data_IF_121580648474
#
_entry.id   IF_121580648474
#
_cell.length_a   1.000
_cell.length_b   1.000
_cell.length_c   1.000
_cell.angle_alpha   90.00
_cell.angle_beta   90.00
_cell.angle_gamma   90.00
#
_symmetry.space_group_name_H-M   'P 1'
#
loop_
_entity.id
_entity.type
_entity.pdbx_description
1 polymer ?
#
# COMPACT_ATOMS: atom_id res chain seq x y z
N UNK A 1 0.77 -21.28 -6.32
CA UNK A 1 -0.13 -20.83 -5.51
C UNK A 1 1.02 -21.54 -4.73
N UNK A 2 1.42 -20.69 -3.64
CA UNK A 2 2.41 -20.98 -1.97
C UNK A 2 1.35 -21.75 -1.83
N UNK A 3 1.33 -22.59 -0.65
CA UNK A 3 0.66 -22.79 0.39
C UNK A 3 1.03 -21.84 1.76
N UNK A 4 -0.42 -21.57 2.24
CA UNK A 4 -0.14 -20.97 3.30
C UNK A 4 -0.84 -21.42 4.87
N UNK A 5 0.06 -20.85 5.63
CA UNK A 5 -0.88 -20.68 7.09
C UNK A 5 -1.21 -20.23 7.22
N UNK A 6 -2.37 -19.43 8.29
CA UNK A 6 -3.22 -18.88 9.15
C UNK A 6 -3.18 -18.91 10.30
N UNK A 7 -3.08 -17.95 10.47
CA UNK A 7 -2.87 -17.42 12.18
C UNK A 7 -3.54 -16.84 13.24
N UNK A 8 -4.15 -17.38 13.90
CA UNK A 8 -5.67 -16.65 14.69
C UNK A 8 -5.87 -15.65 15.98
N UNK A 9 -5.62 -14.67 16.47
CA UNK A 9 -5.39 -13.62 17.25
C UNK A 9 -7.14 -13.10 17.85
N UNK A 10 -6.97 -13.74 18.92
CA UNK A 10 -8.35 -12.71 19.58
C UNK A 10 -8.27 -11.57 19.96
N UNK A 11 -7.31 -11.82 20.71
CA UNK A 11 -6.70 -10.08 21.50
C UNK A 11 -5.95 -9.37 20.43
N UNK A 12 -5.74 -8.23 20.33
CA UNK A 12 -4.92 -7.64 19.12
C UNK A 12 -3.56 -7.36 19.72
N UNK A 13 -3.43 -7.13 21.71
CA UNK A 13 -1.92 -7.39 22.16
C UNK A 13 -1.19 -8.79 21.86
N UNK A 14 -2.38 -9.58 21.73
CA UNK A 14 -1.68 -11.25 21.30
C UNK A 14 -0.54 -11.62 20.12
N UNK A 15 -1.42 -9.95 18.98
CA UNK A 15 -0.31 -10.31 17.55
C UNK A 15 1.04 -10.15 18.03
N UNK A 16 1.31 -9.23 18.74
CA UNK A 16 2.95 -8.63 18.50
C UNK A 16 3.83 -9.73 19.52
N UNK A 17 3.46 -10.88 20.11
CA UNK A 17 4.18 -11.71 20.82
C UNK A 17 4.06 -12.69 19.49
N UNK A 18 2.67 -13.72 19.11
CA UNK A 18 2.59 -14.21 17.75
C UNK A 18 3.86 -13.78 16.59
N UNK A 19 4.04 -12.44 16.26
CA UNK A 19 4.32 -11.86 15.06
C UNK A 19 6.15 -12.36 15.58
N UNK A 20 6.47 -11.66 17.50
CA UNK A 20 7.80 -11.88 17.78
C UNK A 20 8.57 -13.77 17.72
N UNK A 21 7.70 -14.32 18.13
CA UNK A 21 7.41 -15.79 17.92
C UNK A 21 7.83 -16.35 16.49
N UNK A 22 7.19 -16.21 15.45
CA UNK A 22 7.60 -16.18 13.98
C UNK A 22 8.48 -15.78 13.32
N UNK A 23 8.70 -14.96 13.88
CA UNK A 23 10.28 -14.06 13.86
C UNK A 23 11.31 -15.38 14.23
N UNK A 24 11.48 -16.05 15.22
CA UNK A 24 12.39 -16.78 16.02
C UNK A 24 12.18 -17.75 14.70
N UNK A 25 11.09 -18.39 14.25
CA UNK A 25 11.02 -19.27 13.30
C UNK A 25 11.57 -19.30 11.93
N UNK A 26 11.70 -17.90 11.51
CA UNK A 26 12.85 -17.44 10.49
C UNK A 26 11.55 -16.05 9.60
N UNK A 27 10.55 -16.15 9.91
CA UNK A 27 9.21 -15.31 9.60
C UNK A 27 10.02 -13.51 9.39
N UNK A 28 10.45 -13.11 8.13
CA UNK A 28 10.34 -12.05 7.28
C UNK A 28 9.59 -10.63 7.36
N UNK A 29 9.76 -9.44 7.71
CA UNK A 29 8.52 -8.64 7.16
C UNK A 29 7.95 -9.02 5.74
N UNK A 30 8.50 -9.17 4.85
CA UNK A 30 8.38 -9.93 3.59
C UNK A 30 7.67 -11.43 3.48
N UNK A 31 7.59 -12.00 4.65
CA UNK A 31 6.85 -13.12 4.61
C UNK A 31 5.31 -13.18 5.48
N UNK A 32 5.11 -11.67 5.80
CA UNK A 32 3.84 -11.60 6.29
C UNK A 32 3.09 -11.19 4.61
N UNK A 33 2.38 -11.96 4.49
CA UNK A 33 1.55 -12.21 3.12
C UNK A 33 -0.02 -11.49 3.20
N UNK A 34 -0.68 -11.69 4.64
CA UNK A 34 -2.31 -10.72 4.63
C UNK A 34 -1.99 -10.80 6.09
N UNK A 35 -2.87 -9.82 6.16
CA UNK A 35 -3.33 -9.47 7.63
C UNK A 35 -4.01 -8.82 7.56
N UNK A 36 -5.71 -8.90 8.02
CA UNK A 36 -7.25 -8.79 7.77
C UNK A 36 -7.68 -9.14 9.61
N UNK A 37 -8.32 -8.07 9.51
CA UNK A 37 -9.48 -8.30 10.62
C UNK A 37 -11.27 -9.01 10.41
N UNK A 38 -11.55 -9.55 11.39
CA UNK A 38 -12.69 -9.98 11.41
C UNK A 38 -13.87 -9.07 11.69
N UNK A 39 -15.57 -8.70 11.52
CA UNK A 39 -16.08 -8.02 12.55
C UNK A 39 -15.69 -7.55 13.56
N UNK A 40 -15.30 -8.78 14.52
CA UNK A 40 -15.32 -8.72 16.61
C UNK A 40 -13.46 -7.96 16.46
N UNK A 41 -13.14 -7.51 15.93
CA UNK A 41 -11.31 -7.22 15.64
C UNK A 41 -10.64 -8.23 16.21
N UNK A 42 -10.68 -9.67 15.79
CA UNK A 42 -10.08 -10.86 15.81
C UNK A 42 -9.14 -10.76 14.90
N UNK A 43 -7.87 -11.25 15.04
CA UNK A 43 -6.98 -10.84 13.53
C UNK A 43 -6.79 -11.92 13.23
N UNK A 44 -6.08 -11.91 11.80
CA UNK A 44 -5.92 -13.00 10.97
C UNK A 44 -4.62 -13.29 10.19
N UNK A 45 -3.64 -13.53 10.28
CA UNK A 45 -2.08 -13.49 9.52
C UNK A 45 -2.00 -14.65 8.71
N UNK A 46 -1.73 -14.15 6.80
CA UNK A 46 -1.04 -15.10 6.89
C UNK A 46 0.16 -15.36 6.62
N UNK A 47 0.89 -16.49 6.24
CA UNK A 47 2.29 -17.12 5.80
C UNK A 47 2.83 -17.69 5.02
N UNK A 48 3.53 -18.02 4.38
CA UNK A 48 4.01 -19.10 3.84
C UNK A 48 4.06 -20.41 4.66
N UNK A 49 3.55 -21.69 4.40
CA UNK A 49 4.08 -22.34 4.83
C UNK A 49 5.46 -23.35 5.80
N UNK A 50 6.33 -22.42 4.12
CA UNK A 50 7.60 -22.97 4.23
C UNK A 50 8.04 -21.17 3.79
N UNK A 51 8.82 -20.97 5.32
CA UNK A 51 9.58 -19.56 5.66
C UNK A 51 10.41 -19.11 4.86
N UNK A 52 11.35 -20.18 4.57
CA UNK A 52 12.47 -20.25 3.62
C UNK A 52 12.48 -19.77 2.09
N UNK A 53 11.17 -19.69 1.31
CA UNK A 53 10.78 -19.73 0.54
C UNK A 53 10.37 -18.07 0.64
N UNK A 54 10.43 -17.76 1.52
CA UNK A 54 10.35 -16.23 1.42
C UNK A 54 10.81 -15.47 1.04
N UNK A 55 12.40 -15.52 0.85
CA UNK A 55 13.60 -15.24 -0.27
C UNK A 55 12.94 -14.85 -1.31
N UNK A 56 12.48 -15.85 -1.72
CA UNK A 56 11.89 -15.50 -3.57
C UNK A 56 10.81 -14.86 -3.59
N UNK A 57 10.18 -14.38 -2.60
CA UNK A 57 8.86 -13.55 -3.01
C UNK A 57 9.19 -12.33 -2.81
N UNK A 58 8.66 -11.62 -4.03
CA UNK A 58 8.76 -10.18 -4.60
C UNK A 58 7.82 -9.52 -4.39
N UNK A 59 7.71 -8.61 -4.12
CA UNK A 59 6.62 -7.50 -3.28
C UNK A 59 5.56 -7.45 -4.51
N UNK A 60 5.72 -7.45 -6.10
CA UNK A 60 4.90 -7.74 -6.73
C UNK A 60 3.99 -8.97 -6.86
N UNK A 61 4.81 -9.92 -6.66
CA UNK A 61 4.23 -11.34 -6.42
C UNK A 61 3.15 -11.17 -5.44
N UNK A 62 3.66 -10.90 -4.00
CA UNK A 62 2.03 -10.62 -3.34
C UNK A 62 1.69 -10.20 -3.53
N UNK A 63 1.23 -8.91 -4.36
CA UNK A 63 0.17 -8.57 -4.98
C UNK A 63 -0.63 -8.92 -5.65
N UNK A 64 -0.37 -10.09 -6.02
CA UNK A 64 -0.56 -11.11 -7.21
C UNK A 64 -1.83 -12.26 -6.38
N UNK A 65 -1.64 -12.68 -5.06
CA UNK A 65 -1.68 -13.63 -4.60
C UNK A 65 -2.99 -13.40 -4.27
N UNK A 66 -3.72 -14.46 -4.26
CA UNK A 66 -5.47 -14.42 -3.61
C UNK A 66 -5.34 -14.59 -2.52
N UNK A 67 -6.29 -14.20 -0.99
CA UNK A 67 -6.34 -14.18 0.01
C UNK A 67 -6.70 -15.58 0.29
N UNK A 68 -6.39 -16.12 1.30
CA UNK A 68 -6.63 -17.60 1.62
C UNK A 68 -7.43 -17.65 2.65
N UNK A 69 -7.87 -16.26 3.27
CA UNK A 69 -8.86 -16.23 4.41
C UNK A 69 -10.62 -16.31 3.69
N UNK A 70 -11.05 -16.94 4.55
CA UNK A 70 -13.08 -17.18 4.34
C UNK A 70 -13.76 -16.17 4.75
N UNK A 71 -15.00 -15.90 4.44
CA UNK A 71 -15.66 -15.01 5.35
C UNK A 71 -15.07 -13.26 5.22
N UNK A 72 -16.28 -12.67 5.97
CA UNK A 72 -16.09 -11.26 5.81
C UNK A 72 -14.91 -10.56 6.85
N UNK A 73 -14.08 -10.20 5.98
CA UNK A 73 -13.20 -9.55 6.19
C UNK A 73 -12.66 -8.66 6.05
N UNK A 74 -11.41 -7.47 6.65
CA UNK A 74 -11.32 -5.93 6.81
C UNK A 74 -9.79 -6.14 6.34
N UNK A 75 -9.43 -6.28 5.31
CA UNK A 75 -7.84 -6.24 5.08
C UNK A 75 -6.60 -5.18 5.15
N UNK A 76 -5.51 -5.16 5.79
CA UNK A 76 -4.91 -4.45 5.38
C UNK A 76 -4.09 -4.71 4.15
N UNK A 77 -3.50 -3.46 3.39
CA UNK A 77 -2.33 -3.43 2.44
C UNK A 77 -1.04 -3.03 2.86
N UNK A 78 -1.25 -2.12 3.69
CA UNK A 78 0.24 -1.83 3.94
C UNK A 78 0.36 -1.08 5.62
N UNK A 79 1.68 -1.15 6.10
CA UNK A 79 1.41 -0.69 7.24
C UNK A 79 3.61 -0.01 7.57
N UNK A 80 3.19 0.87 7.70
CA UNK A 80 4.76 1.86 7.61
C UNK A 80 5.32 2.48 8.70
N UNK A 81 6.30 2.07 9.28
CA UNK A 81 6.90 2.75 10.36
C UNK A 81 7.78 3.91 10.16
N UNK A 82 7.00 5.22 10.39
CA UNK A 82 7.77 6.38 9.89
C UNK A 82 9.03 6.47 10.88
N UNK A 83 9.91 7.64 10.16
CA UNK A 83 11.48 7.96 10.69
C UNK A 83 10.98 8.55 12.31
N UNK A 84 11.66 7.87 12.82
CA UNK A 84 11.76 8.19 14.66
C UNK A 84 10.68 7.82 15.41
N UNK A 85 10.94 7.81 16.77
CA UNK A 85 9.59 7.55 17.68
C UNK A 85 8.10 8.41 17.38
N UNK A 86 8.54 9.76 17.03
CA UNK A 86 7.50 10.89 17.27
C UNK A 86 6.48 10.93 16.37
N UNK A 87 6.79 10.07 14.60
CA UNK A 87 6.28 10.71 13.31
C UNK A 87 5.16 9.01 13.46
N UNK A 88 5.73 7.74 13.93
CA UNK A 88 4.17 7.07 14.67
C UNK A 88 4.03 6.36 13.24
N UNK A 89 2.63 5.76 13.44
CA UNK A 89 2.51 4.55 12.36
C UNK A 89 1.52 5.04 11.24
N UNK A 90 1.77 4.97 9.67
CA UNK A 90 0.71 4.92 8.72
C UNK A 90 0.13 3.77 8.46
N UNK A 91 -0.90 3.54 8.01
CA UNK A 91 -1.53 2.59 7.33
C UNK A 91 -2.26 2.46 6.36
N UNK A 92 -2.66 1.61 5.28
CA UNK A 92 -3.28 1.66 4.65
C UNK A 92 -4.13 0.05 4.11
N UNK A 93 -5.33 0.35 3.89
CA UNK A 93 -6.39 -1.13 3.64
C UNK A 93 -7.83 -0.65 3.45
N UNK A 94 -8.55 -1.67 3.76
CA UNK A 94 -10.02 -1.56 3.95
C UNK A 94 -10.72 -0.45 4.34
N UNK A 95 -11.53 0.64 4.28
CA UNK A 95 -11.87 1.33 4.79
C UNK A 95 -12.61 1.08 6.14
N UNK A 96 -13.40 -0.40 6.09
CA UNK A 96 -13.80 -0.55 7.65
C UNK A 96 -13.26 -1.52 8.36
N UNK A 97 -11.73 -1.34 8.14
CA UNK A 97 -11.03 -1.09 9.53
C UNK A 97 -11.24 -0.52 10.57
N UNK A 98 -12.15 0.62 10.41
CA UNK A 98 -12.35 1.80 11.37
C UNK A 98 -13.63 0.94 12.10
N UNK A 99 -14.38 0.16 11.53
CA UNK A 99 -15.66 -0.46 12.37
C UNK A 99 -15.08 -1.61 13.58
N UNK A 100 -13.81 -1.83 13.28
CA UNK A 100 -12.94 -2.98 14.18
C UNK A 100 -12.94 -2.75 15.86
N UNK A 101 -12.46 -1.60 16.08
CA UNK A 101 -11.88 -1.05 16.73
C UNK A 101 -10.23 -1.53 17.27
N UNK A 102 -9.87 -2.62 16.58
CA UNK A 102 -8.60 -3.00 16.89
C UNK A 102 -7.77 -2.36 15.69
N UNK A 103 -8.03 -2.36 14.71
CA UNK A 103 -6.97 -1.81 13.53
C UNK A 103 -5.83 -0.83 14.01
N UNK A 104 -5.85 -0.01 15.21
CA UNK A 104 -4.73 0.60 15.22
C UNK A 104 -3.77 0.09 16.44
N UNK A 105 -4.11 -0.47 17.22
CA UNK A 105 -3.36 -1.38 17.73
C UNK A 105 -2.42 -3.12 17.16
N UNK A 106 -2.89 -3.49 15.93
CA UNK A 106 -2.52 -4.26 15.19
C UNK A 106 -1.26 -3.65 14.59
N UNK A 107 -1.90 -2.32 13.93
CA UNK A 107 -1.30 -1.46 13.22
C UNK A 107 0.21 -1.13 13.58
N UNK A 108 0.12 -0.64 15.15
CA UNK A 108 1.04 -1.02 16.29
C UNK A 108 1.85 -1.93 16.27
N UNK A 109 1.21 -2.89 16.76
CA UNK A 109 2.24 -4.09 16.81
C UNK A 109 2.71 -4.21 15.69
N UNK A 110 2.62 -4.09 14.45
CA UNK A 110 3.24 -4.92 13.01
C UNK A 110 4.29 -3.53 13.25
N UNK A 111 4.04 -2.27 13.34
CA UNK A 111 5.30 -1.21 13.44
C UNK A 111 6.17 -1.78 14.51
N UNK A 112 5.87 -2.11 15.37
CA UNK A 112 6.97 -2.38 17.12
C UNK A 112 7.57 -3.48 16.49
N UNK A 113 6.80 -4.70 15.79
CA UNK A 113 7.48 -5.71 15.47
C UNK A 113 8.74 -5.49 14.36
N UNK A 114 8.23 -4.69 13.56
CA UNK A 114 9.22 -4.02 12.31
C UNK A 114 10.51 -3.54 12.77
N UNK A 115 10.76 -2.90 13.84
CA UNK A 115 11.61 -2.11 14.98
C UNK A 115 12.75 -3.26 14.96
N UNK A 116 12.79 -4.61 15.10
CA UNK A 116 13.83 -5.23 15.38
C UNK A 116 13.61 -6.14 13.83
N UNK A 117 13.30 -5.60 13.16
CA UNK A 117 13.93 -5.64 11.66
C UNK A 117 14.42 -4.46 10.81
N UNK A 118 15.43 -4.74 9.47
CA UNK A 118 15.68 -3.44 8.56
C UNK A 118 14.50 -3.17 7.65
N UNK A 119 13.43 -3.77 7.92
CA UNK A 119 12.19 -2.98 7.29
C UNK A 119 12.05 -2.06 7.87
N UNK A 120 10.89 -0.96 7.21
CA UNK A 120 10.17 0.15 7.69
C UNK A 120 8.81 -0.10 7.07
N UNK A 121 8.77 -0.78 6.46
CA UNK A 121 7.37 -1.29 6.20
C UNK A 121 7.12 -2.86 5.90
N UNK A 122 5.76 -2.97 5.82
CA UNK A 122 4.92 -3.95 4.94
C UNK A 122 4.47 -4.16 4.41
N UNK A 123 4.26 -4.47 2.94
CA UNK A 123 3.42 -4.43 1.72
C UNK A 123 3.00 -5.88 1.72
N UNK A 124 1.40 -6.14 1.87
CA UNK A 124 0.36 -7.02 2.04
C UNK A 124 0.28 -7.67 0.51
N UNK A 125 -0.86 -8.61 0.86
CA UNK A 125 -1.78 -9.11 -0.30
C UNK A 125 -2.63 -8.27 -1.08
N UNK A 126 -3.43 -7.70 -2.17
CA UNK A 126 -4.00 -7.24 -2.96
C UNK A 126 -5.46 -7.75 -2.74
N UNK A 127 -6.58 -7.09 -1.90
CA UNK A 127 -7.63 -7.79 -1.77
C UNK A 127 -8.84 -6.45 -2.55
N UNK A 128 -9.77 -6.72 -3.29
CA UNK A 128 -10.75 -5.70 -3.90
C UNK A 128 -11.81 -5.00 -2.26
N UNK A 129 -11.51 -3.71 -1.98
CA UNK A 129 -11.74 -2.98 -0.87
C UNK A 129 -12.07 -1.59 -1.47
N UNK A 130 -13.23 -0.72 -0.58
CA UNK A 130 -12.82 0.72 -0.74
C UNK A 130 -11.46 1.19 -0.16
N UNK A 131 -10.80 1.83 -0.60
CA UNK A 131 -9.13 2.49 0.33
C UNK A 131 -9.61 2.98 1.56
N UNK A 132 -8.73 2.99 2.36
CA UNK A 132 -8.44 3.75 3.38
C UNK A 132 -7.40 3.78 4.09
N UNK A 133 -6.75 5.17 4.22
CA UNK A 133 -5.53 5.66 5.43
C UNK A 133 -6.14 6.22 6.44
N UNK A 134 -4.88 6.17 7.31
CA UNK A 134 -5.14 6.14 8.70
C UNK A 134 -3.82 6.50 9.31
N UNK A 135 -3.27 7.29 10.33
CA UNK A 135 -2.00 7.42 11.24
C UNK A 135 -2.32 7.77 12.70
N UNK A 136 -1.32 7.36 13.29
CA UNK A 136 -1.57 7.28 14.47
C UNK A 136 0.33 7.55 15.41
N UNK A 137 0.09 8.62 16.39
CA UNK A 137 1.54 8.00 16.90
C UNK A 137 1.98 6.42 17.59
N UNK A 138 1.01 6.01 18.24
CA UNK A 138 1.00 4.84 19.14
C UNK A 138 -0.26 4.35 18.95
N UNK A 139 -0.47 3.09 19.64
CA UNK A 139 -1.54 2.63 20.14
C UNK A 139 -2.85 3.24 21.38
N UNK A 140 -2.29 4.58 22.24
CA UNK A 140 -2.83 4.91 23.13
C UNK A 140 -3.44 6.71 22.21
N UNK A 141 -2.82 6.59 21.03
CA UNK A 141 -2.56 8.19 20.34
C UNK A 141 -4.03 8.03 19.83
N UNK A 142 -4.82 9.44 19.51
CA UNK A 142 -6.14 9.83 19.02
C UNK A 142 -5.43 9.03 17.42
N UNK A 143 -6.46 8.26 16.45
CA UNK A 143 -6.51 7.61 15.23
C UNK A 143 -6.70 8.74 14.24
N UNK A 144 -5.62 9.41 13.47
CA UNK A 144 -6.21 10.69 11.99
C UNK A 144 -6.63 9.55 11.11
N UNK A 145 -8.08 9.76 10.28
CA UNK A 145 -8.56 9.05 9.47
C UNK A 145 -8.28 10.06 8.07
N UNK A 146 -7.05 9.53 7.48
CA UNK A 146 -6.26 10.46 6.36
C UNK A 146 -7.31 10.33 5.29
N UNK A 147 -8.00 9.56 5.15
CA UNK A 147 -9.01 9.32 4.23
C UNK A 147 -10.44 10.38 4.51
N UNK A 148 -11.07 10.58 5.73
CA UNK A 148 -11.78 11.59 6.19
C UNK A 148 -11.67 13.20 5.72
N UNK A 149 -10.01 13.15 5.96
CA UNK A 149 -9.34 14.75 5.20
C UNK A 149 -9.52 14.98 3.69
N UNK A 150 -9.99 13.74 3.06
CA UNK A 150 -9.33 13.62 1.35
C UNK A 150 -8.82 12.66 0.69
N UNK A 151 -7.24 12.57 1.96
CA UNK A 151 -6.08 11.95 1.45
C UNK A 151 -6.47 10.55 1.17
N UNK A 152 -6.09 9.73 0.22
CA UNK A 152 -6.16 8.53 0.24
C UNK A 152 -4.93 8.20 -0.54
N UNK A 153 -4.73 6.49 -0.49
CA UNK A 153 -3.41 6.33 -0.86
C UNK A 153 -2.30 6.74 -0.57
N UNK A 154 -2.27 6.83 0.87
CA UNK A 154 -1.03 7.78 1.19
C UNK A 154 0.51 6.42 1.30
N UNK A 155 1.79 6.77 0.44
CA UNK A 155 2.90 6.62 0.47
C UNK A 155 3.89 7.02 0.67
N UNK A 156 5.02 6.17 1.68
CA UNK A 156 5.67 6.50 2.46
C UNK A 156 6.96 6.70 1.27
N UNK A 157 7.68 8.32 1.62
CA UNK A 157 9.12 8.35 1.16
C UNK A 157 10.02 8.91 1.90
N UNK A 158 11.09 8.96 1.72
CA UNK A 158 12.69 9.40 2.64
C UNK A 158 12.41 10.90 3.21
N UNK A 159 11.20 11.34 2.77
CA UNK A 159 11.03 12.85 3.03
C UNK A 159 10.00 13.25 3.56
N UNK A 160 8.61 12.23 3.30
CA UNK A 160 7.74 12.58 3.71
C UNK A 160 6.42 11.49 3.62
N UNK A 161 5.10 11.85 3.29
CA UNK A 161 3.97 11.20 2.72
C UNK A 161 3.52 11.77 1.63
N UNK A 162 3.21 10.70 0.73
CA UNK A 162 2.64 11.20 -0.38
C UNK A 162 0.92 10.98 -0.43
N UNK A 163 0.38 11.68 -0.86
CA UNK A 163 -1.59 10.92 -1.00
C UNK A 163 -2.06 12.22 -2.46
N UNK A 164 -2.81 10.91 -2.84
CA UNK A 164 -3.77 11.73 -3.88
C UNK A 164 -5.05 12.21 -3.15
N UNK A 165 -5.83 13.10 -3.64
CA UNK A 165 -7.22 13.20 -3.51
C UNK A 165 -7.89 12.92 -4.10
N UNK A 166 -9.54 12.12 -3.63
CA UNK A 166 -10.52 12.46 -4.45
C UNK A 166 -10.95 13.42 -5.56
N UNK A 167 -11.56 13.05 -6.43
CA UNK A 167 -11.84 14.16 -7.57
C UNK A 167 -10.67 14.71 -8.10
N UNK A 168 -9.48 14.93 -7.83
CA UNK A 168 -8.33 15.70 -7.96
C UNK A 168 -7.44 15.02 -9.00
N UNK A 169 -6.82 16.02 -9.72
CA UNK A 169 -5.27 15.48 -10.40
C UNK A 169 -3.95 15.83 -9.71
N UNK A 170 -4.14 16.95 -8.43
CA UNK A 170 -3.03 16.75 -7.74
C UNK A 170 -2.97 15.79 -7.14
N UNK A 171 -1.34 15.78 -6.46
CA UNK A 171 -0.45 14.87 -5.50
C UNK A 171 0.20 15.68 -4.57
N UNK A 172 -0.31 15.17 -3.27
CA UNK A 172 0.17 16.19 -2.14
C UNK A 172 0.87 15.70 -1.88
N UNK A 173 2.00 16.27 -0.75
CA UNK A 173 2.92 16.07 0.16
C UNK A 173 2.58 16.16 1.44
N UNK A 174 3.16 15.85 2.50
CA UNK A 174 3.17 15.89 3.93
C UNK A 174 4.67 15.92 4.13
N UNK A 175 5.65 16.62 4.26
CA UNK A 175 7.01 16.97 5.00
C UNK A 175 6.70 16.10 6.60
N UNK A 176 7.67 15.15 6.66
CA UNK A 176 7.94 14.54 8.37
C UNK A 176 8.40 16.17 9.11
N UNK A 177 9.05 16.50 8.86
CA UNK A 177 9.57 18.27 9.70
C UNK A 177 7.68 18.32 9.79
N UNK A 178 6.87 18.65 9.14
CA UNK A 178 5.82 19.85 8.93
C UNK A 178 5.09 18.84 10.02
N UNK A 179 4.92 16.84 10.40
CA UNK A 179 4.44 16.43 10.72
C UNK A 179 4.48 16.36 12.30
N UNK A 180 6.18 16.48 12.46
CA UNK A 180 6.75 16.31 13.80
C UNK A 180 6.13 17.77 14.01
N UNK A 181 6.44 18.80 13.69
CA UNK A 181 6.28 20.14 14.37
C UNK A 181 4.65 20.26 14.58
N UNK A 182 3.92 19.86 13.85
CA UNK A 182 2.38 19.98 14.14
C UNK A 182 1.66 19.13 15.22
N UNK A 183 2.28 17.29 15.09
CA UNK A 183 1.82 16.46 16.12
C UNK A 183 0.88 15.63 15.19
N UNK A 184 0.32 16.29 13.89
CA UNK A 184 -0.54 15.14 13.24
C UNK A 184 -0.44 15.91 11.85
N UNK A 185 -1.33 15.06 11.18
CA UNK A 185 -1.28 15.07 9.91
C UNK A 185 -2.63 16.10 9.14
N UNK A 186 -3.36 16.83 9.80
CA UNK A 186 -4.26 17.61 9.82
C UNK A 186 -4.10 18.77 8.83
N UNK A 187 -2.58 19.40 9.24
CA UNK A 187 -1.85 20.53 8.30
C UNK A 187 -0.83 20.26 7.57
N UNK A 188 -0.14 20.90 6.51
CA UNK A 188 1.25 21.12 6.10
C UNK A 188 1.43 20.16 4.86
N UNK A 189 -0.14 20.05 4.36
CA UNK A 189 -0.02 19.11 2.70
C UNK A 189 0.57 20.39 1.82
N UNK A 190 0.96 20.13 0.83
CA UNK A 190 1.79 20.46 -0.20
C UNK A 190 1.17 20.36 -1.83
N UNK A 191 0.92 20.68 -2.33
CA UNK A 191 0.83 20.08 -3.79
C UNK A 191 2.37 20.56 -4.32
N UNK A 192 2.66 19.13 -4.99
CA UNK A 192 3.69 18.75 -5.51
C UNK A 192 3.70 18.37 -6.90
N UNK A 193 2.54 17.60 -7.47
CA UNK A 193 2.22 17.69 -8.65
C UNK A 193 1.02 17.46 -9.31
N UNK A 194 0.53 17.71 -10.95
CA UNK A 194 -0.64 17.80 -11.41
C UNK A 194 -0.90 17.14 -12.83
N UNK A 195 -1.57 16.35 -12.41
CA UNK A 195 -1.61 14.96 -13.54
C UNK A 195 -2.41 16.10 -14.64
N UNK A 196 -1.62 15.99 -16.08
CA UNK A 196 -2.37 16.31 -17.44
C UNK A 196 -3.66 15.22 -17.54
N UNK A 197 -3.26 13.93 -17.18
CA UNK A 197 -4.28 12.82 -17.51
C UNK A 197 -5.25 12.35 -16.98
N UNK A 198 -6.23 13.27 -16.45
CA UNK A 198 -7.44 13.62 -15.29
C UNK A 198 -7.05 13.67 -14.28
N UNK A 199 -7.75 13.10 -13.20
CA UNK A 199 -7.38 12.67 -11.72
C UNK A 199 -7.22 11.61 -12.07
N UNK A 200 -5.88 11.57 -10.25
CA UNK A 200 -5.37 10.90 -9.75
C UNK A 200 -6.37 9.88 -8.77
N UNK A 201 -6.51 8.55 -9.78
CA UNK A 201 -7.25 7.08 -9.44
C UNK A 201 -6.55 6.40 -8.10
N UNK A 202 -5.18 5.74 -8.56
CA UNK A 202 -4.44 5.22 -7.74
C UNK A 202 -3.00 5.72 -7.68
N UNK A 203 -2.34 5.25 -6.36
CA UNK A 203 -0.94 5.76 -6.40
C UNK A 203 -0.50 4.46 -5.92
N UNK A 204 0.79 3.95 -6.99
CA UNK A 204 1.46 2.86 -6.69
C UNK A 204 1.35 2.72 -5.51
N UNK A 205 1.69 1.57 -4.69
CA UNK A 205 1.70 1.40 -3.07
C UNK A 205 2.90 1.70 -2.41
N UNK A 206 4.63 1.87 -3.38
CA UNK A 206 5.55 1.95 -2.71
C UNK A 206 6.35 3.11 -3.73
N UNK A 207 7.08 3.71 -3.41
CA UNK A 207 8.48 4.25 -3.95
C UNK A 207 9.53 3.25 -4.35
N UNK A 208 10.08 3.18 -5.47
CA UNK A 208 10.98 2.32 -5.87
C UNK A 208 12.15 3.11 -6.17
N UNK A 209 13.76 3.37 -5.89
CA UNK A 209 14.35 4.40 -7.00
C UNK A 209 13.74 5.44 -6.88
N UNK A 210 13.54 6.28 -6.04
CA UNK A 210 12.78 7.75 -6.48
C UNK A 210 11.67 7.66 -7.65
N UNK A 211 11.67 6.30 -8.10
CA UNK A 211 10.00 6.67 -9.16
C UNK A 211 8.87 5.96 -8.68
N UNK A 212 7.55 6.58 -8.94
CA UNK A 212 6.47 6.71 -8.20
C UNK A 212 5.45 6.82 -9.72
N UNK A 213 4.65 5.22 -10.16
CA UNK A 213 4.13 5.41 -10.80
C UNK A 213 2.36 6.14 -10.63
N UNK A 214 1.71 6.63 -10.78
CA UNK A 214 0.29 7.39 -10.63
C UNK A 214 -0.24 6.80 -11.61
N UNK A 215 -1.79 6.32 -11.44
CA UNK A 215 -3.02 5.86 -12.54
C UNK A 215 -4.06 6.91 -12.74
N UNK A 216 -4.01 7.23 -13.77
CA UNK A 216 -4.93 8.54 -13.45
C UNK A 216 -6.41 8.05 -14.99
N UNK A 217 -7.42 8.92 -14.79
CA UNK A 217 -8.34 8.48 -15.86
C UNK A 217 -7.91 8.21 -17.18
N UNK A 218 -6.47 8.90 -17.77
CA UNK A 218 -6.68 8.77 -19.02
C UNK A 218 -5.50 8.26 -19.31
N UNK A 219 -4.55 7.33 -18.14
CA UNK A 219 -3.29 6.81 -18.19
C UNK A 219 -2.88 6.78 -17.04
N UNK A 220 -1.47 6.45 -17.21
CA UNK A 220 -0.34 6.41 -16.20
C UNK A 220 0.48 7.67 -16.55
N UNK A 221 1.19 7.67 -15.26
CA UNK A 221 2.05 8.29 -15.28
C UNK A 221 3.34 8.05 -14.19
N UNK A 222 4.48 8.07 -14.77
CA UNK A 222 5.63 7.73 -13.70
C UNK A 222 6.56 9.36 -13.36
N UNK A 223 6.70 9.48 -12.16
CA UNK A 223 7.20 10.30 -11.32
C UNK A 223 8.48 10.16 -11.02
N UNK A 224 9.73 11.53 -10.77
CA UNK A 224 10.92 11.28 -10.15
C UNK A 224 10.40 12.12 -8.74
N UNK A 225 10.47 11.71 -7.45
CA UNK A 225 10.51 11.99 -6.31
C UNK A 225 11.77 12.12 -5.59
N UNK A 226 13.28 12.00 -6.07
CA UNK A 226 14.15 12.26 -5.67
C UNK A 226 14.54 13.77 -5.19
N UNK A 227 14.16 14.33 -5.43
CA UNK A 227 13.91 16.20 -4.99
C UNK A 227 12.79 16.98 -4.28
N UNK A 228 12.10 15.67 -3.79
CA UNK A 228 10.66 16.44 -2.61
C UNK A 228 11.52 16.61 -1.88
N UNK A 229 10.99 18.20 -1.10
CA UNK A 229 9.00 18.97 -1.97
C UNK A 229 9.56 19.43 -2.94
N UNK A 230 10.70 20.10 -3.27
CA UNK A 230 11.07 21.26 -4.58
C UNK A 230 10.66 20.72 -5.96
N UNK A 231 10.82 19.52 -6.08
CA UNK A 231 10.89 19.19 -7.21
C UNK A 231 10.28 17.99 -7.65
N UNK A 232 8.96 17.97 -8.38
CA UNK A 232 8.76 16.34 -8.86
C UNK A 232 9.05 16.70 -10.31
N UNK A 233 9.17 15.30 -11.04
CA UNK A 233 9.75 15.12 -12.53
C UNK A 233 9.34 13.95 -13.17
N UNK A 234 8.19 14.36 -14.16
CA UNK A 234 7.28 14.19 -14.76
C UNK A 234 8.38 12.84 -15.69
N UNK A 235 9.09 11.65 -15.70
CA UNK A 235 9.80 11.13 -16.44
C UNK A 235 9.15 9.92 -17.66
N UNK A 236 8.06 9.46 -17.60
CA UNK A 236 6.85 8.97 -18.46
C UNK A 236 6.09 9.25 -18.08
N UNK A 237 4.56 9.20 -19.50
CA UNK A 237 3.38 9.37 -20.06
C UNK A 237 2.84 8.37 -20.48
N UNK A 238 1.93 8.00 -20.08
CA UNK A 238 1.13 6.75 -21.00
C UNK A 238 -0.30 6.97 -20.95
N UNK A 239 -0.33 7.47 -22.40
CA UNK A 239 -1.84 7.63 -22.35
C UNK A 239 -2.39 6.30 -23.04
N UNK A 240 -3.50 5.37 -22.04
CA UNK A 240 -4.56 4.61 -22.43
C UNK A 240 -5.63 4.54 -21.60
N UNK A 241 -6.73 3.51 -22.24
CA UNK A 241 -7.84 3.31 -21.96
C UNK A 241 -7.90 3.05 -20.22
N UNK A 242 -9.00 4.27 -19.73
CA UNK A 242 -9.01 3.89 -18.58
C UNK A 242 -9.27 2.67 -18.09
N UNK A 243 -9.57 2.33 -16.32
CA UNK A 243 -9.66 1.16 -15.88
C UNK A 243 -8.60 0.16 -15.45
N UNK A 244 -7.25 0.03 -15.91
CA UNK A 244 -5.80 -0.36 -15.68
C UNK A 244 -5.58 0.79 -14.42
N UNK A 245 -5.04 -0.07 -13.45
CA UNK A 245 -4.00 0.44 -12.65
C UNK A 245 -3.21 -0.42 -12.25
N UNK A 246 -1.75 0.60 -11.29
CA UNK A 246 -0.64 -0.09 -11.38
C UNK A 246 -0.25 0.05 -9.61
N UNK A 247 -0.48 -1.21 -9.15
CA UNK A 247 -0.44 -0.95 -7.70
C UNK A 247 0.94 -1.78 -6.71
N UNK A 248 1.67 -1.55 -7.67
CA UNK A 248 3.10 -1.88 -7.33
C UNK A 248 3.94 -1.99 -8.48
N UNK A 249 5.63 -2.60 -8.46
CA UNK A 249 5.88 -3.21 -9.06
C UNK A 249 7.29 -4.05 -8.63
N UNK A 250 7.57 -5.12 -9.41
CA UNK A 250 8.61 -5.82 -8.85
C UNK A 250 10.15 -5.02 -9.35
N UNK A 251 11.41 -5.13 -8.44
CA UNK A 251 12.65 -4.60 -8.83
C UNK A 251 13.33 -4.71 -9.89
N UNK A 252 13.59 -3.85 -10.49
CA UNK A 252 14.10 -3.96 -11.95
C UNK A 252 12.57 -3.56 -12.94
N UNK A 253 11.46 -3.73 -12.99
CA UNK A 253 10.71 -3.14 -13.69
C UNK A 253 9.40 -3.78 -14.56
N UNK A 254 8.92 -5.03 -13.87
CA UNK A 254 7.87 -6.04 -14.00
C UNK A 254 6.51 -5.27 -12.87
N UNK A 255 5.10 -4.95 -13.38
CA UNK A 255 4.44 -4.20 -13.07
C UNK A 255 3.47 -5.34 -12.56
N UNK A 256 3.06 -5.08 -11.03
CA UNK A 256 1.88 -5.50 -10.42
C UNK A 256 0.65 -4.73 -11.31
N UNK A 257 -0.17 -4.80 -12.04
CA UNK A 257 -1.44 -4.26 -12.85
C UNK A 257 -2.67 -4.90 -12.44
N UNK A 258 -4.06 -4.04 -11.97
CA UNK A 258 -5.32 -4.32 -11.46
C UNK A 258 -5.74 -3.75 -12.92
N UNK A 259 -6.94 -3.89 -12.88
CA UNK A 259 -7.79 -3.67 -13.73
C UNK A 259 -9.81 -3.46 -12.77
N UNK A 260 -10.46 -2.25 -13.27
CA UNK A 260 -11.56 -2.06 -12.44
C UNK A 260 -12.78 -0.98 -13.45
N UNK A 261 -13.82 -0.96 -13.10
CA UNK A 261 -13.69 -0.09 -13.36
C UNK A 261 -13.78 1.57 -13.00
N UNK A 262 -13.55 2.67 -13.41
CA UNK A 262 -13.15 3.91 -13.17
C UNK A 262 -14.16 4.49 -12.47
N UNK A 263 -14.03 4.86 -11.49
CA UNK A 263 -14.58 5.78 -10.93
C UNK A 263 -14.36 7.15 -10.07
N UNK A 264 -14.88 8.28 -9.90
CA UNK A 264 -14.09 9.90 -9.47
C UNK A 264 -13.12 9.23 -8.44
N UNK A 265 -13.46 8.25 -7.37
CA UNK A 265 -12.79 8.47 -6.65
C UNK A 265 -11.62 6.95 -6.11
N UNK A 266 -11.30 6.16 -7.46
CA UNK A 266 -10.70 5.27 -7.78
C UNK A 266 -11.18 4.04 -8.75
N UNK A 267 -10.85 3.19 -8.43
CA UNK A 267 -11.23 2.02 -8.97
C UNK A 267 -12.21 1.28 -8.06
N UNK A 268 -13.30 0.36 -8.92
CA UNK A 268 -14.00 -0.33 -8.26
C UNK A 268 -14.00 -1.86 -8.95
N UNK A 269 -14.92 -2.87 -8.40
CA UNK A 269 -14.76 -3.81 -9.26
C UNK A 269 -13.41 -4.41 -9.33
N UNK A 270 -12.48 -4.44 -8.78
CA UNK A 270 -11.21 -4.70 -9.01
C UNK A 270 -11.13 -5.91 -9.20
N UNK A 271 -10.07 -6.80 -10.14
CA UNK A 271 -9.72 -7.89 -10.20
C UNK A 271 -8.51 -8.26 -9.82
N UNK A 272 -8.24 -9.03 -9.22
CA UNK A 272 -6.56 -9.21 -8.42
C UNK A 272 -5.30 -8.94 -9.27
N UNK A 273 -4.25 -8.29 -8.72
CA UNK A 273 -3.07 -7.56 -9.40
C UNK A 273 -2.89 -9.02 -10.21
N UNK A 274 -2.30 -8.67 -11.46
CA UNK A 274 -1.24 -9.70 -12.36
C UNK A 274 -0.26 -8.92 -12.16
N UNK A 275 0.98 -9.88 -12.73
CA UNK A 275 2.06 -9.58 -13.09
C UNK A 275 2.63 -9.21 -14.48
N UNK A 276 2.61 -8.23 -14.88
CA UNK A 276 2.37 -7.58 -16.67
C UNK A 276 4.19 -7.19 -16.66
N UNK A 277 5.07 -7.66 -17.45
CA UNK A 277 5.99 -7.22 -18.04
C UNK A 277 7.21 -8.05 -17.78
N UNK A 278 8.60 -7.56 -18.23
CA UNK A 278 9.90 -8.76 -17.65
C UNK A 278 10.88 -7.58 -17.00
N UNK A 279 11.87 -8.15 -16.24
CA UNK A 279 12.40 -7.21 -15.89
C UNK A 279 13.51 -6.55 -17.13
N UNK A 280 13.52 -5.53 -16.43
CA UNK A 280 13.75 -3.77 -17.39
C UNK A 280 12.77 -3.39 -18.10
N UNK A 281 11.02 -3.36 -17.66
CA UNK A 281 10.26 -2.88 -18.90
C UNK A 281 10.40 -1.79 -18.42
N UNK A 282 10.11 -0.57 -19.49
CA UNK A 282 9.73 0.67 -18.78
C UNK A 282 8.19 0.59 -18.89
N UNK A 283 7.70 1.82 -18.01
CA UNK A 283 6.04 2.24 -18.31
C UNK A 283 5.22 2.45 -19.57
N UNK A 284 6.24 2.62 -20.62
CA UNK A 284 6.20 2.85 -22.42
C UNK A 284 5.70 1.86 -22.80
N UNK A 285 5.95 0.66 -22.44
CA UNK A 285 6.25 -0.53 -23.19
C UNK A 285 4.62 -1.30 -22.49
N UNK A 286 4.01 -1.15 -21.12
CA UNK A 286 3.08 -1.95 -20.69
C UNK A 286 2.07 -1.76 -21.11
N UNK A 287 1.56 -0.40 -22.26
CA UNK A 287 0.44 -0.57 -23.13
C UNK A 287 0.23 -1.97 -24.18
N UNK A 288 1.78 -2.03 -24.70
CA UNK A 288 2.18 -3.41 -25.39
C UNK A 288 1.46 -4.64 -25.14
N UNK A 289 2.43 -4.56 -23.82
CA UNK A 289 2.17 -6.26 -23.01
C UNK A 289 0.80 -5.98 -22.30
N UNK A 290 0.27 -5.46 -22.25
CA UNK A 290 -1.65 -5.77 -21.84
C UNK A 290 -2.88 -5.52 -22.63
N UNK A 291 -2.03 -5.22 -24.40
CA UNK A 291 -2.93 -5.55 -25.51
C UNK A 291 -2.78 -6.88 -25.65
N UNK A 292 -1.59 -7.81 -25.76
CA UNK A 292 -0.91 -8.55 -26.07
C UNK A 292 -1.57 -9.66 -25.32
N UNK A 293 -2.02 -9.64 -23.81
CA UNK A 293 -2.71 -10.63 -22.56
C UNK A 293 -4.24 -10.59 -23.66
N UNK A 294 -4.98 -11.66 -23.25
CA UNK A 294 -5.90 -12.25 -23.56
C UNK A 294 -6.71 -11.91 -22.35
N UNK A 295 -7.66 -10.55 -22.60
CA UNK A 295 -8.64 -10.26 -21.83
C UNK A 295 -9.43 -11.40 -21.47
N UNK A 296 -9.95 -12.58 -20.28
CA UNK A 296 -10.77 -13.38 -20.60
C UNK A 296 -12.18 -12.41 -20.04
N UNK A 297 -12.67 -12.82 -20.93
CA UNK A 297 -14.44 -11.63 -20.66
C UNK A 297 -15.09 -12.56 -19.67
#
# INVERSE_FOLDING_TARGET
>A
MFATRVYHYRDPAAVILGLKELRKQGLTPRGLLFVALDPRGETNIAVPEDLDAVASIRVGDKLSLVSPFEGRLFHFDAVHRLPGSTLGVLWNGDRRLSDTGSAPEVACAISEWLKGSSAKNVFLGCTPHVPGSWWTVDHLSTVTELHALGYLDCVVTSHGILARKIDSAQLYHLEFQALAQHGSPTEGWTEVFTSELGNILLVERRVLGYRLVITCERGLVEIDVSHLPDLVIETARVPMRSGFGVVGRIDNGAFAVTSGTVEPWGLTNMSPAMLVGSPTESLLELPKTLRAMPLDD
#
